data_IF_423658917207
#
_entry.id   IF_423658917207
#
_cell.length_a   1.000
_cell.length_b   1.000
_cell.length_c   1.000
_cell.angle_alpha   90.00
_cell.angle_beta   90.00
_cell.angle_gamma   90.00
#
_symmetry.space_group_name_H-M   'P 1'
#
loop_
_entity.id
_entity.type
_entity.pdbx_description
1 polymer ?
#
# COMPACT_ATOMS: atom_id res chain seq x y z
N UNK A 1 18.17 9.62 -6.31
CA UNK A 1 19.26 7.74 -6.26
C UNK A 1 19.01 7.24 -5.10
N UNK A 2 19.27 8.01 -3.93
CA UNK A 2 19.47 7.17 -2.66
C UNK A 2 17.84 6.88 -2.10
N UNK A 3 16.81 7.69 -2.95
CA UNK A 3 15.36 6.85 -2.72
C UNK A 3 15.22 5.38 -3.45
N UNK A 4 15.55 5.81 -4.90
CA UNK A 4 15.58 4.18 -5.53
C UNK A 4 16.75 3.24 -4.60
N UNK A 5 17.79 3.54 -4.29
CA UNK A 5 18.60 2.79 -3.47
C UNK A 5 17.65 2.02 -2.05
N UNK A 6 17.51 2.81 -1.73
CA UNK A 6 16.89 1.99 -0.39
C UNK A 6 15.36 1.60 -0.60
N UNK A 7 14.94 1.65 -1.67
CA UNK A 7 13.17 1.15 -2.16
C UNK A 7 13.43 0.01 -3.01
N UNK A 8 13.89 0.23 -4.14
CA UNK A 8 13.82 -0.38 -5.26
C UNK A 8 14.91 -1.66 -5.22
N UNK A 9 14.51 -2.42 -6.05
CA UNK A 9 15.63 -3.72 -6.21
C UNK A 9 16.02 -3.83 -7.51
N UNK A 10 16.75 -4.40 -7.65
CA UNK A 10 17.56 -4.48 -8.88
C UNK A 10 16.68 -5.16 -10.18
N UNK A 11 16.48 -4.99 -11.01
CA UNK A 11 16.58 -3.97 -12.13
C UNK A 11 16.37 -2.98 -12.06
N UNK A 12 15.26 -2.22 -11.63
CA UNK A 12 14.69 -0.82 -11.49
C UNK A 12 15.48 -0.28 -10.84
N UNK A 13 15.84 -0.33 -9.82
CA UNK A 13 17.30 0.49 -9.06
C UNK A 13 17.93 1.35 -9.90
N UNK A 14 18.84 0.52 -10.46
CA UNK A 14 20.13 1.09 -11.69
C UNK A 14 19.06 1.90 -12.67
N UNK A 15 17.83 1.89 -13.20
CA UNK A 15 17.39 2.05 -14.33
C UNK A 15 17.12 3.73 -13.47
N UNK A 16 16.44 3.56 -12.34
CA UNK A 16 15.70 4.97 -11.97
C UNK A 16 17.54 5.71 -11.49
N UNK A 17 18.22 5.29 -11.12
CA UNK A 17 19.77 5.89 -11.32
C UNK A 17 20.44 6.63 -12.05
N UNK A 18 20.16 5.63 -13.83
CA UNK A 18 20.54 6.23 -14.65
C UNK A 18 19.69 6.89 -14.92
N UNK A 19 18.49 7.27 -14.95
CA UNK A 19 17.59 8.30 -15.27
C UNK A 19 17.85 9.24 -14.37
N UNK A 20 18.27 9.48 -13.15
CA UNK A 20 18.13 10.61 -12.09
C UNK A 20 19.86 11.38 -12.94
N UNK A 21 20.81 10.28 -12.72
CA UNK A 21 21.86 10.63 -13.26
C UNK A 21 22.22 11.58 -14.70
N UNK A 22 21.76 11.09 -15.55
CA UNK A 22 21.42 11.57 -16.81
C UNK A 22 20.93 13.24 -16.85
N UNK A 23 19.24 13.05 -15.72
CA UNK A 23 18.73 14.85 -15.56
C UNK A 23 19.60 15.45 -15.02
N UNK A 24 21.07 15.22 -13.78
CA UNK A 24 21.59 15.73 -13.33
C UNK A 24 22.60 16.14 -13.97
N UNK A 25 22.76 15.66 -14.96
CA UNK A 25 24.53 15.76 -15.58
C UNK A 25 24.19 17.02 -16.73
N UNK A 26 22.60 16.55 -17.79
CA UNK A 26 22.11 17.56 -18.07
C UNK A 26 21.57 18.88 -18.51
N UNK A 27 21.03 18.99 -16.88
CA UNK A 27 20.09 20.04 -16.93
C UNK A 27 20.91 21.56 -15.54
N UNK A 28 21.88 20.90 -15.01
CA UNK A 28 22.66 21.91 -14.56
C UNK A 28 23.47 21.36 -12.85
N UNK A 29 25.18 21.57 -13.35
CA UNK A 29 25.42 20.53 -12.12
C UNK A 29 25.78 21.09 -10.94
N UNK A 30 25.28 22.53 -10.90
CA UNK A 30 25.12 23.35 -9.55
C UNK A 30 23.97 22.64 -8.58
N UNK A 31 22.82 21.72 -8.79
CA UNK A 31 21.81 21.48 -8.18
C UNK A 31 21.90 20.78 -7.25
N UNK A 32 22.72 19.66 -7.43
CA UNK A 32 22.53 18.69 -6.20
C UNK A 32 24.03 18.29 -5.95
N UNK A 33 24.69 19.16 -4.73
CA UNK A 33 26.26 18.91 -4.10
C UNK A 33 25.72 17.43 -3.62
N UNK A 34 26.56 16.35 -3.86
CA UNK A 34 26.62 15.06 -3.13
C UNK A 34 26.18 14.95 -1.95
N UNK A 35 26.90 16.21 -0.94
CA UNK A 35 26.34 15.91 0.54
C UNK A 35 25.03 16.38 0.44
N UNK A 36 24.10 16.90 -0.46
CA UNK A 36 22.90 17.01 0.05
C UNK A 36 22.25 15.57 0.09
N UNK A 37 22.73 15.19 -1.15
CA UNK A 37 21.36 13.70 -1.67
C UNK A 37 21.96 13.03 -0.64
N UNK A 38 23.69 12.98 0.40
CA UNK A 38 23.57 12.28 1.17
C UNK A 38 22.97 12.42 2.76
N UNK A 39 22.70 13.68 2.82
CA UNK A 39 22.07 14.13 4.08
C UNK A 39 20.55 13.50 3.81
N UNK A 40 19.73 13.62 2.61
CA UNK A 40 18.44 13.30 2.70
C UNK A 40 18.31 11.48 3.18
N UNK A 41 17.90 11.67 4.32
CA UNK A 41 17.35 10.43 4.85
C UNK A 41 15.96 9.92 4.42
N UNK A 42 15.60 8.66 4.09
CA UNK A 42 14.61 8.20 3.73
C UNK A 42 14.28 7.04 4.52
N UNK A 43 13.40 6.29 5.51
CA UNK A 43 13.22 5.88 6.64
C UNK A 43 12.03 5.06 5.64
N UNK A 44 11.77 4.33 4.77
CA UNK A 44 10.05 3.21 4.33
C UNK A 44 9.42 2.60 5.88
N UNK A 45 10.21 2.48 6.69
CA UNK A 45 10.19 1.73 7.87
C UNK A 45 10.42 0.28 7.73
N UNK A 46 9.63 -0.60 8.56
CA UNK A 46 10.08 -2.26 8.11
C UNK A 46 10.13 -2.58 6.79
N UNK A 47 11.46 -3.34 6.12
CA UNK A 47 11.27 -3.99 4.78
C UNK A 47 11.06 -5.20 4.81
N UNK A 48 10.76 -5.58 4.05
CA UNK A 48 9.99 -7.21 3.84
C UNK A 48 11.76 -7.42 2.95
N UNK A 49 12.21 -8.50 2.59
CA UNK A 49 13.06 -9.73 2.03
C UNK A 49 12.30 -9.67 1.16
N UNK A 50 12.98 -10.06 -0.54
CA UNK A 50 12.40 -10.35 -1.36
C UNK A 50 13.20 -11.34 -2.07
N UNK A 51 13.42 -12.42 -2.52
CA UNK A 51 14.25 -13.18 -3.70
C UNK A 51 14.39 -12.49 -4.80
N UNK A 52 15.51 -12.27 -4.93
CA UNK A 52 15.72 -11.17 -5.94
C UNK A 52 15.70 -11.59 -7.60
N UNK A 53 15.63 -12.88 -7.72
CA UNK A 53 15.61 -13.38 -8.87
C UNK A 53 14.39 -13.87 -9.57
N UNK A 54 12.90 -13.87 -8.07
CA UNK A 54 11.41 -13.80 -8.30
C UNK A 54 11.63 -12.36 -8.73
N UNK A 55 12.14 -11.14 -8.11
CA UNK A 55 11.70 -9.66 -8.57
C UNK A 55 11.99 -10.04 -9.71
N UNK A 56 13.15 -10.06 -10.31
CA UNK A 56 13.72 -9.72 -11.70
C UNK A 56 12.44 -10.89 -12.46
N UNK A 57 12.10 -12.14 -12.23
CA UNK A 57 11.39 -12.21 -13.24
C UNK A 57 10.01 -11.83 -12.94
N UNK A 58 8.95 -11.37 -12.18
CA UNK A 58 7.71 -10.47 -12.27
C UNK A 58 8.06 -9.22 -12.93
N UNK A 59 9.22 -8.51 -12.66
CA UNK A 59 9.56 -7.13 -13.16
C UNK A 59 9.91 -7.45 -14.92
N UNK A 60 10.75 -8.29 -15.22
CA UNK A 60 10.28 -8.54 -16.97
C UNK A 60 9.45 -8.94 -17.18
N UNK A 61 8.49 -9.99 -16.74
CA UNK A 61 7.19 -10.52 -17.32
C UNK A 61 6.07 -9.08 -17.42
N UNK A 62 6.37 -8.27 -16.40
CA UNK A 62 5.75 -6.93 -16.17
C UNK A 62 5.96 -5.92 -17.38
N UNK A 63 7.52 -5.67 -17.17
CA UNK A 63 7.70 -5.07 -18.25
C UNK A 63 7.17 -5.54 -19.49
N UNK A 64 7.40 -6.62 -19.78
CA UNK A 64 7.22 -7.60 -21.17
C UNK A 64 6.19 -7.86 -22.04
N UNK A 65 4.80 -7.73 -20.63
CA UNK A 65 3.42 -8.12 -21.29
C UNK A 65 3.22 -9.78 -21.28
N UNK A 66 4.55 -10.43 -20.41
CA UNK A 66 4.44 -11.86 -20.44
C UNK A 66 3.23 -12.19 -19.21
N UNK A 67 2.57 -13.44 -19.55
CA UNK A 67 1.97 -14.11 -18.32
C UNK A 67 3.26 -14.77 -17.40
N UNK A 68 2.93 -14.95 -15.95
CA UNK A 68 4.03 -15.67 -15.02
C UNK A 68 3.03 -16.42 -14.60
N UNK A 69 4.05 -17.85 -14.44
CA UNK A 69 3.56 -18.95 -13.82
C UNK A 69 3.76 -18.76 -12.54
N UNK A 70 3.33 -18.49 -11.21
CA UNK A 70 3.75 -18.66 -9.77
C UNK A 70 3.41 -19.45 -8.41
N UNK A 71 4.42 -19.99 -7.78
CA UNK A 71 4.07 -20.72 -6.52
C UNK A 71 3.86 -19.57 -5.51
N UNK A 72 2.67 -19.61 -4.88
CA UNK A 72 2.05 -18.31 -4.29
C UNK A 72 1.63 -18.74 -2.63
N UNK A 73 2.46 -18.21 -1.61
CA UNK A 73 1.75 -18.36 0.07
C UNK A 73 1.36 -17.19 -0.13
N UNK A 74 -0.31 -17.92 0.68
CA UNK A 74 -1.49 -16.95 1.19
C UNK A 74 -1.01 -16.27 2.55
N UNK A 75 -1.60 -15.44 2.81
CA UNK A 75 -1.40 -15.06 4.53
C UNK A 75 -1.89 -15.86 5.41
N UNK A 76 -3.08 -17.04 5.20
CA UNK A 76 -3.22 -18.50 6.19
C UNK A 76 -1.70 -19.60 5.73
N UNK A 77 -0.68 -19.18 5.42
CA UNK A 77 0.69 -20.16 4.94
C UNK A 77 -0.04 -21.14 3.90
N UNK A 78 -0.76 -21.42 3.20
CA UNK A 78 -1.31 -22.13 1.95
C UNK A 78 -0.19 -21.90 0.67
N UNK A 79 0.06 -22.50 0.34
CA UNK A 79 1.02 -22.68 -1.24
C UNK A 79 0.02 -22.95 -2.06
N UNK A 80 -0.17 -22.78 -3.39
CA UNK A 80 -0.73 -22.59 -4.39
C UNK A 80 -0.24 -21.68 -5.53
N UNK A 81 -0.43 -22.63 -6.71
CA UNK A 81 0.09 -22.24 -8.03
C UNK A 81 -0.62 -21.68 -8.58
N UNK A 82 -0.45 -20.44 -9.34
CA UNK A 82 -1.16 -19.28 -9.70
C UNK A 82 -0.62 -19.14 -11.00
N UNK A 83 -1.17 -18.73 -12.29
CA UNK A 83 -1.30 -18.18 -13.49
C UNK A 83 -1.67 -16.80 -13.25
N UNK A 84 -0.81 -15.95 -13.75
CA UNK A 84 -1.58 -14.28 -13.52
C UNK A 84 -0.55 -13.34 -14.75
N UNK A 85 -1.67 -12.31 -14.88
CA UNK A 85 -1.10 -11.22 -15.98
C UNK A 85 -0.87 -10.23 -15.46
N UNK A 86 0.70 -9.87 -15.18
CA UNK A 86 0.83 -8.66 -14.05
C UNK A 86 1.16 -7.52 -14.92
N UNK A 87 -0.03 -6.62 -14.39
CA UNK A 87 -0.46 -5.07 -14.75
C UNK A 87 0.00 -4.37 -14.52
N UNK A 88 0.44 -4.33 -13.11
CA UNK A 88 0.79 -3.05 -12.44
C UNK A 88 1.85 -3.59 -11.14
N UNK A 89 2.75 -2.76 -11.25
CA UNK A 89 3.99 -2.98 -9.64
C UNK A 89 3.47 -1.80 -8.80
N UNK A 90 3.41 -2.26 -7.61
CA UNK A 90 3.15 -1.12 -6.28
C UNK A 90 4.14 -1.61 -5.40
N UNK A 91 4.69 -0.35 -5.00
CA UNK A 91 5.20 -0.41 -3.38
C UNK A 91 4.34 0.60 -2.50
N UNK A 92 4.35 -0.44 -1.42
CA UNK A 92 3.59 0.02 0.08
C UNK A 92 3.91 -0.07 1.08
N UNK A 93 3.92 0.27 2.42
CA UNK A 93 4.14 -0.14 3.40
C UNK A 93 5.14 -1.44 3.61
N UNK A 94 6.75 -0.19 3.14
CA UNK A 94 7.49 -1.35 2.83
C UNK A 94 7.98 -2.81 1.96
N UNK A 95 6.77 -3.17 1.20
CA UNK A 95 6.67 -4.16 0.41
C UNK A 95 6.37 -4.29 -1.06
N UNK A 96 7.19 -5.01 -2.42
CA UNK A 96 6.21 -4.76 -3.69
C UNK A 96 5.44 -5.55 -3.45
N UNK A 97 4.52 -5.06 -4.62
CA UNK A 97 3.47 -5.80 -4.99
C UNK A 97 3.57 -6.11 -6.43
N UNK A 98 2.82 -7.37 -6.88
CA UNK A 98 2.16 -7.14 -8.27
C UNK A 98 0.78 -6.97 -8.81
N UNK A 99 0.04 -6.71 -9.38
CA UNK A 99 -1.73 -6.42 -9.65
C UNK A 99 -2.03 -6.78 -10.99
N UNK A 100 -2.52 -7.73 -10.88
CA UNK A 100 -2.96 -8.58 -12.11
C UNK A 100 -4.24 -9.24 -12.53
N UNK A 101 -4.54 -9.96 -13.52
CA UNK A 101 -5.08 -11.04 -13.73
C UNK A 101 -5.01 -11.86 -13.47
N UNK A 102 -5.69 -12.72 -12.45
CA UNK A 102 -5.50 -14.20 -11.75
C UNK A 102 -6.47 -15.01 -12.44
N UNK A 103 -5.57 -16.17 -13.59
CA UNK A 103 -6.71 -17.06 -14.32
C UNK A 103 -7.04 -18.04 -13.59
N UNK A 104 -7.07 -18.33 -12.21
CA UNK A 104 -7.34 -19.21 -11.46
C UNK A 104 -8.73 -19.15 -10.61
N UNK A 105 -8.82 -17.57 -10.89
CA UNK A 105 -10.16 -16.33 -10.36
C UNK A 105 -10.48 -15.85 -10.88
N UNK A 106 -10.43 -15.50 -11.70
CA UNK A 106 -10.89 -15.09 -13.22
C UNK A 106 -10.87 -13.41 -13.21
N UNK A 107 -10.54 -13.09 -11.70
CA UNK A 107 -10.39 -11.31 -11.42
C UNK A 107 -9.32 -10.87 -11.36
N UNK A 108 -9.10 -9.66 -11.06
CA UNK A 108 -7.92 -8.74 -10.50
C UNK A 108 -7.61 -8.92 -9.39
N UNK A 109 -6.40 -9.36 -9.25
CA UNK A 109 -5.83 -9.88 -7.73
C UNK A 109 -4.53 -9.53 -7.34
N UNK A 110 -4.17 -8.96 -6.02
CA UNK A 110 -2.71 -8.51 -5.46
C UNK A 110 -2.35 -9.33 -5.01
N UNK A 111 -0.82 -9.58 -5.24
CA UNK A 111 0.60 -10.70 -4.97
C UNK A 111 1.66 -9.59 -4.46
N UNK A 112 1.83 -9.92 -3.00
CA UNK A 112 2.80 -9.15 -2.34
C UNK A 112 3.88 -10.36 -3.27
N UNK A 113 4.48 -9.34 -3.08
CA UNK A 113 6.42 -10.68 -4.33
C UNK A 113 6.96 -11.27 -3.18
N UNK A 114 7.30 -10.86 -1.89
CA UNK A 114 7.74 -11.50 -0.69
C UNK A 114 7.39 -12.64 -0.43
N UNK A 115 5.90 -13.18 -0.63
CA UNK A 115 5.55 -13.92 -0.54
C UNK A 115 4.92 -15.02 -1.82
N UNK A 116 6.35 -14.93 -2.96
CA UNK A 116 6.15 -16.02 -4.38
C UNK A 116 7.19 -16.41 -3.85
N UNK A 117 6.90 -17.98 -3.55
CA UNK A 117 8.05 -19.01 -3.55
C UNK A 117 9.07 -18.81 -4.80
N UNK A 118 8.01 -19.58 -5.47
CA UNK A 118 8.83 -19.29 -7.27
C UNK A 118 8.35 -18.44 -8.02
N UNK A 119 8.81 -17.40 -9.30
CA UNK A 119 7.97 -17.31 -10.84
C UNK A 119 8.58 -17.94 -11.86
N UNK A 120 8.04 -17.96 -12.43
CA UNK A 120 8.45 -18.25 -13.82
C UNK A 120 7.85 -17.68 -14.88
N UNK A 121 8.67 -17.41 -15.76
CA UNK A 121 7.96 -16.17 -17.04
C UNK A 121 7.35 -17.17 -18.29
N UNK A 122 6.08 -17.10 -18.79
CA UNK A 122 5.35 -17.97 -19.15
C UNK A 122 5.70 -17.45 -20.99
N UNK A 123 5.56 -17.97 -21.57
CA UNK A 123 5.46 -17.83 -23.56
C UNK A 123 4.63 -17.38 -24.08
N UNK A 124 3.39 -16.93 -23.38
CA UNK A 124 2.34 -16.35 -23.79
C UNK A 124 2.59 -14.55 -23.13
N UNK A 125 1.53 -13.92 -24.20
CA UNK A 125 1.88 -12.31 -23.96
C UNK A 125 0.76 -11.63 -24.12
N UNK A 126 0.17 -10.96 -22.94
CA UNK A 126 -0.97 -10.99 -22.62
C UNK A 126 -1.03 -9.31 -22.99
N UNK A 127 -2.39 -8.78 -23.41
CA UNK A 127 -2.63 -7.40 -23.87
C UNK A 127 -2.84 -6.52 -22.22
N UNK A 128 -2.12 -5.29 -22.29
CA UNK A 128 -2.77 -4.63 -21.21
C UNK A 128 -3.86 -4.03 -21.30
N UNK A 129 -4.52 -4.56 -19.84
CA UNK A 129 -6.27 -3.82 -19.27
C UNK A 129 -5.97 -2.36 -18.94
N UNK A 130 -6.60 -1.76 -19.65
CA UNK A 130 -6.40 -0.55 -19.09
C UNK A 130 -7.74 -0.47 -17.90
N UNK A 131 -8.83 -1.57 -18.30
CA UNK A 131 -9.67 -1.17 -16.55
C UNK A 131 -8.86 -1.88 -15.53
N UNK A 132 -7.67 -3.05 -15.34
CA UNK A 132 -7.07 -2.97 -14.65
C UNK A 132 -6.51 -1.98 -14.07
N UNK A 133 -5.67 -1.28 -14.79
CA UNK A 133 -4.77 -0.29 -14.95
C UNK A 133 -5.39 0.76 -13.85
N UNK A 134 -6.35 1.40 -14.60
CA UNK A 134 -7.28 2.51 -13.62
C UNK A 134 -7.53 2.54 -12.42
N UNK A 135 -8.44 0.65 -12.48
CA UNK A 135 -9.32 0.54 -11.23
C UNK A 135 -8.02 0.47 -9.76
N UNK A 136 -6.80 0.06 -10.28
CA UNK A 136 -5.73 0.67 -9.49
C UNK A 136 -4.97 2.00 -8.91
N UNK A 137 -5.42 2.88 -9.59
CA UNK A 137 -5.26 4.22 -9.89
C UNK A 137 -6.96 5.07 -9.15
N UNK A 138 -7.73 4.36 -9.13
CA UNK A 138 -8.93 4.73 -8.47
C UNK A 138 -8.83 4.23 -7.29
N UNK A 139 -8.75 3.17 -7.06
CA UNK A 139 -9.14 2.00 -6.00
C UNK A 139 -7.89 2.05 -4.94
N UNK A 140 -6.70 2.19 -5.34
CA UNK A 140 -5.43 1.43 -4.88
C UNK A 140 -5.30 0.10 -5.43
N UNK A 141 -4.05 -0.43 -4.66
CA UNK A 141 -3.48 -1.72 -5.08
C UNK A 141 -4.21 -3.09 -4.69
N UNK A 142 -5.45 -2.57 -3.82
CA UNK A 142 -5.78 -3.47 -2.72
C UNK A 142 -7.06 -3.20 -3.21
N UNK A 143 -8.10 -4.16 -3.17
CA UNK A 143 -10.02 -4.10 -3.17
C UNK A 143 -10.01 -4.17 -1.50
N UNK A 144 -9.96 -2.84 -0.63
CA UNK A 144 -10.87 -3.20 0.68
C UNK A 144 -11.99 -2.69 0.69
N UNK A 145 -12.88 -3.52 1.24
CA UNK A 145 -13.95 -2.94 2.18
C UNK A 145 -14.18 -1.30 2.69
N UNK A 146 -14.92 -0.78 1.75
CA UNK A 146 -15.30 0.68 2.51
C UNK A 146 -16.51 1.40 3.29
N UNK A 147 -15.89 1.75 3.96
CA UNK A 147 -17.43 2.11 5.31
C UNK A 147 -17.50 3.72 4.31
N UNK A 148 -19.09 3.99 4.40
CA UNK A 148 -19.34 5.36 4.09
C UNK A 148 -20.18 5.90 4.85
N UNK A 149 -20.22 7.27 4.95
CA UNK A 149 -20.56 8.42 6.02
C UNK A 149 -20.15 8.04 7.05
N UNK A 150 -18.86 8.05 7.50
CA UNK A 150 -17.82 7.54 9.00
C UNK A 150 -18.33 8.72 10.00
N UNK A 151 -19.03 8.74 10.56
CA UNK A 151 -18.48 9.63 12.31
C UNK A 151 -17.95 9.17 13.23
N UNK A 152 -17.67 9.80 13.35
CA UNK A 152 -16.51 9.40 14.99
C UNK A 152 -16.86 10.75 15.99
N UNK A 153 -16.42 10.71 17.39
CA UNK A 153 -16.39 11.82 18.35
C UNK A 153 -14.91 11.30 18.47
N UNK A 154 -13.94 12.57 18.80
CA UNK A 154 -12.31 12.69 18.71
C UNK A 154 -12.29 13.46 20.02
N UNK A 155 -11.21 12.88 20.73
CA UNK A 155 -10.58 13.82 21.85
C UNK A 155 -9.95 15.06 20.58
N UNK A 156 -9.83 16.39 21.56
CA UNK A 156 -9.40 17.54 20.74
C UNK A 156 -7.61 16.89 20.71
N UNK A 157 -7.08 16.32 21.56
CA UNK A 157 -5.24 15.97 21.80
C UNK A 157 -4.54 15.73 20.27
N UNK A 158 -5.94 15.03 19.59
CA UNK A 158 -5.63 13.73 17.93
C UNK A 158 -5.97 15.00 16.81
N UNK A 159 -6.24 16.08 17.22
CA UNK A 159 -6.66 17.83 16.32
C UNK A 159 -6.11 17.66 15.32
N UNK A 160 -4.76 17.96 15.73
CA UNK A 160 -3.49 18.22 14.77
C UNK A 160 -3.26 16.83 13.61
N UNK A 161 -3.12 15.43 14.57
CA UNK A 161 -2.92 14.08 13.31
C UNK A 161 -4.14 14.16 12.31
N UNK A 162 -5.33 14.51 12.75
CA UNK A 162 -6.28 14.35 11.87
C UNK A 162 -6.55 14.76 11.25
N UNK A 163 -5.93 16.18 11.08
CA UNK A 163 -5.94 17.97 9.86
C UNK A 163 -4.64 17.42 9.64
N UNK A 164 -3.16 17.17 9.62
CA UNK A 164 -2.12 16.81 8.69
C UNK A 164 -2.21 16.10 7.85
N UNK A 165 -3.22 14.50 8.53
CA UNK A 165 -3.04 13.28 7.58
C UNK A 165 -4.71 12.64 7.88
N UNK A 166 -5.43 13.67 6.44
CA UNK A 166 -6.77 13.83 6.35
C UNK A 166 -6.87 12.14 5.60
N UNK A 167 -7.78 11.26 6.30
CA UNK A 167 -7.98 10.29 5.59
C UNK A 167 -8.89 10.43 4.30
N UNK A 168 -9.47 11.36 4.10
CA UNK A 168 -10.44 11.82 2.86
C UNK A 168 -10.12 13.09 2.68
N UNK A 169 -10.48 13.86 1.38
CA UNK A 169 -10.17 15.60 1.19
C UNK A 169 -10.94 16.07 1.37
N UNK A 170 -12.34 15.06 1.81
CA UNK A 170 -13.59 15.81 1.99
C UNK A 170 -14.48 15.80 3.30
N UNK A 171 -13.21 14.96 4.61
CA UNK A 171 -13.42 15.30 5.60
C UNK A 171 -13.88 16.62 6.32
N UNK A 172 -14.91 16.34 7.03
CA UNK A 172 -15.26 17.54 7.53
C UNK A 172 -15.27 17.47 9.60
N UNK A 173 -14.28 18.55 10.02
CA UNK A 173 -14.32 18.70 11.38
C UNK A 173 -15.02 19.81 12.00
N UNK A 174 -16.14 19.42 12.94
CA UNK A 174 -16.84 20.40 13.48
C UNK A 174 -16.67 19.96 15.06
N UNK A 175 -15.71 21.26 15.83
CA UNK A 175 -16.14 21.43 17.18
C UNK A 175 -17.48 21.17 17.99
N UNK A 176 -17.09 20.20 19.11
CA UNK A 176 -18.62 19.50 19.77
C UNK A 176 -18.25 20.40 21.24
N UNK A 177 -16.84 20.69 21.98
CA UNK A 177 -16.97 21.23 22.95
C UNK A 177 -15.32 21.69 23.55
N UNK A 178 -14.96 22.09 24.32
CA UNK A 178 -13.80 22.74 24.87
C UNK A 178 -12.80 21.49 24.67
N UNK A 179 -13.28 20.06 24.97
CA UNK A 179 -12.25 18.76 24.92
C UNK A 179 -12.26 17.87 23.28
N UNK A 180 -13.70 18.30 23.12
CA UNK A 180 -14.10 17.17 21.78
C UNK A 180 -14.11 17.63 20.79
N UNK A 181 -14.24 17.13 19.39
CA UNK A 181 -14.79 17.05 17.71
C UNK A 181 -15.24 16.04 16.94
N UNK A 182 -16.38 16.50 16.36
CA UNK A 182 -16.73 15.13 15.20
C UNK A 182 -16.17 15.82 13.86
N UNK A 183 -15.65 14.43 13.10
CA UNK A 183 -15.28 13.99 12.10
C UNK A 183 -15.54 13.56 11.57
N UNK A 184 -16.36 13.65 10.41
CA UNK A 184 -17.05 13.36 9.34
C UNK A 184 -16.50 12.67 7.91
N UNK A 185 -16.11 11.53 7.37
CA UNK A 185 -16.02 11.18 6.35
C UNK A 185 -16.74 10.31 5.65
N UNK A 186 -16.88 11.05 4.37
CA UNK A 186 -17.89 10.42 3.53
C UNK A 186 -17.48 8.93 3.03
N UNK A 187 -16.38 8.45 2.86
CA UNK A 187 -15.75 6.90 2.20
C UNK A 187 -14.43 7.21 2.73
N UNK A 188 -14.08 5.77 3.38
CA UNK A 188 -12.54 5.99 4.04
C UNK A 188 -12.64 3.73 4.11
N UNK A 189 -11.86 3.52 3.21
CA UNK A 189 -11.27 1.90 3.69
C UNK A 189 -11.11 1.63 5.01
N UNK A 190 -11.98 0.71 5.13
CA UNK A 190 -11.95 -0.41 6.65
C UNK A 190 -10.63 -0.38 6.92
N UNK A 191 -9.55 -1.00 6.12
CA UNK A 191 -8.01 -0.71 7.22
C UNK A 191 -7.50 0.71 7.23
N UNK A 192 -7.96 1.42 6.86
CA UNK A 192 -7.44 2.47 7.44
C UNK A 192 -7.87 3.29 8.35
N UNK A 193 -9.47 3.16 8.17
CA UNK A 193 -10.18 3.46 9.28
C UNK A 193 -10.25 2.87 10.45
N UNK A 194 -9.98 1.69 10.75
CA UNK A 194 -9.77 0.72 11.89
C UNK A 194 -8.17 0.57 12.33
N UNK A 195 -7.45 0.96 11.42
CA UNK A 195 -5.83 1.33 11.95
C UNK A 195 -5.86 2.92 12.78
N UNK A 196 -6.73 3.72 12.61
CA UNK A 196 -6.59 5.04 12.54
C UNK A 196 -7.33 4.95 14.31
N UNK A 197 -8.38 4.31 14.35
CA UNK A 197 -8.72 4.17 15.24
C UNK A 197 -8.38 3.69 16.44
N UNK A 198 -7.51 2.13 16.34
CA UNK A 198 -7.12 1.30 17.13
C UNK A 198 -5.54 2.00 17.73
N UNK A 199 -4.88 2.65 17.00
CA UNK A 199 -3.20 3.80 17.56
C UNK A 199 -4.22 4.41 18.27
N UNK A 200 -4.87 5.06 18.17
CA UNK A 200 -5.33 6.46 19.10
C UNK A 200 -5.94 5.81 20.38
N UNK A 201 -5.91 4.55 21.15
CA UNK A 201 -6.03 3.85 22.23
C UNK A 201 -7.47 5.22 22.81
N UNK A 202 -8.23 4.56 22.09
CA UNK A 202 -9.64 5.00 22.86
C UNK A 202 -9.81 6.45 22.80
N UNK A 203 -8.93 7.47 22.27
CA UNK A 203 -9.48 8.47 22.04
C UNK A 203 -10.44 9.08 20.92
N UNK A 204 -10.91 8.25 19.83
CA UNK A 204 -11.81 7.98 18.79
C UNK A 204 -12.92 6.99 19.15
N UNK A 205 -13.65 7.66 19.32
CA UNK A 205 -15.51 7.09 19.49
C UNK A 205 -16.14 6.80 18.55
N UNK A 206 -16.30 5.89 17.54
CA UNK A 206 -17.07 5.50 16.59
C UNK A 206 -18.61 5.83 16.80
N UNK A 207 -19.44 6.45 16.27
CA UNK A 207 -20.27 6.63 16.29
C UNK A 207 -21.80 5.95 14.85
N UNK A 208 -20.64 6.05 13.69
CA UNK A 208 -21.59 5.32 12.38
C UNK A 208 -20.40 5.02 11.99
N UNK A 209 -20.88 3.95 11.00
CA UNK A 209 -21.77 3.15 11.00
C UNK A 209 -21.70 2.24 12.22
N UNK A 210 -22.86 1.13 12.78
CA UNK A 210 -22.51 0.41 13.46
C UNK A 210 -21.95 -0.84 13.40
N UNK A 211 -21.40 -1.24 12.14
CA UNK A 211 -20.79 -1.91 11.51
C UNK A 211 -19.21 -2.05 11.66
N UNK A 212 -19.18 -0.74 11.92
CA UNK A 212 -17.43 -0.25 12.59
C UNK A 212 -17.16 -0.36 13.90
N UNK A 213 -18.23 0.08 14.41
CA UNK A 213 -18.59 0.32 16.23
C UNK A 213 -18.16 -1.44 16.66
N UNK A 214 -18.78 -1.94 15.83
CA UNK A 214 -19.26 -3.71 16.50
C UNK A 214 -17.67 -4.03 16.07
N UNK A 215 -16.77 -3.82 15.13
CA UNK A 215 -15.68 -4.46 14.58
C UNK A 215 -14.42 -4.26 15.75
N UNK A 216 -14.57 -2.80 15.40
CA UNK A 216 -13.61 -2.12 16.92
C UNK A 216 -14.09 -2.56 18.40
N UNK A 217 -15.61 -2.93 18.86
CA UNK A 217 -15.24 -3.88 19.81
C UNK A 217 -15.12 -4.64 20.23
N UNK A 218 -15.13 -5.84 19.26
CA UNK A 218 -14.77 -7.05 18.75
C UNK A 218 -13.23 -7.51 19.12
N UNK A 219 -11.98 -5.97 18.29
CA UNK A 219 -11.07 -6.40 18.34
C UNK A 219 -10.60 -5.85 19.85
N UNK A 220 -11.21 -4.53 20.20
CA UNK A 220 -10.73 -4.43 21.77
C UNK A 220 -10.76 -5.51 22.84
N UNK A 221 -12.23 -6.16 22.67
CA UNK A 221 -12.33 -7.36 23.49
C UNK A 221 -11.51 -8.79 23.39
N UNK A 222 -10.98 -9.00 22.21
CA UNK A 222 -9.78 -9.57 22.22
C UNK A 222 -8.32 -8.83 22.36
N UNK A 223 -7.85 -8.13 22.24
CA UNK A 223 -6.41 -7.39 23.03
C UNK A 223 -7.00 -7.68 24.67
N UNK A 224 -8.19 -7.34 24.85
CA UNK A 224 -8.19 -7.32 26.44
C UNK A 224 -8.06 -8.74 27.28
N UNK A 225 -8.82 -10.26 26.37
CA UNK A 225 -8.82 -11.36 26.83
C UNK A 225 -7.05 -12.13 26.73
N UNK A 226 -6.72 -11.82 25.62
CA UNK A 226 -4.91 -11.54 25.25
C UNK A 226 -3.94 -11.45 26.30
N UNK A 227 -4.58 -10.05 27.08
CA UNK A 227 -3.58 -9.65 27.91
C UNK A 227 -3.98 -9.78 29.83
N UNK A 228 -5.20 -10.56 29.94
CA UNK A 228 -5.98 -10.89 31.06
C UNK A 228 -5.66 -12.15 31.56
#
# INVERSE_FOLDING_TARGET
AKIAEDIMPEPLRSQVRNAVDFLLTNNNPDFLDTAYVKSLMISPGLRVHIDKDVFNTVFEAWKTNHTLDIEYLDAGNRTSKRRIDPHVLAFRDGAWFTIGYCHLREERRTFAIHRIAAAEMNKKVFRPSAEIIDSVEKDGPFKYKNYQNVKLVCNKSILKTVTEKPLHKNQKIEPMDKERFSLSIPVVPEYEIMLMVLNQAGLIKVVEPAGLRKQVRAVAQKILKAHA
#
